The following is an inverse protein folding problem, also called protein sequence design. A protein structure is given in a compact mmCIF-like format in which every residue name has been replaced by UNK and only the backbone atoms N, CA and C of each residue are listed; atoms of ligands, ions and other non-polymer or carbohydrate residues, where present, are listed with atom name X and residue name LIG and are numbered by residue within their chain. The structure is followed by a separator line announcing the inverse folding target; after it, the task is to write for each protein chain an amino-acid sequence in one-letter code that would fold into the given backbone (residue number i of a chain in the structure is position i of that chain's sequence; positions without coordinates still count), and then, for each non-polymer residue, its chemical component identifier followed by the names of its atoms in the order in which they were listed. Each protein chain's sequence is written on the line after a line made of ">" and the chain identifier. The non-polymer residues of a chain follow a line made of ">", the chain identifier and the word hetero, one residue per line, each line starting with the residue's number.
data_IF_351740028293
#
_entry.id   IF_351740028293
#
_cell.length_a   1.000
_cell.length_b   1.000
_cell.length_c   1.000
_cell.angle_alpha   90.00
_cell.angle_beta   90.00
_cell.angle_gamma   90.00
#
_symmetry.space_group_name_H-M   'P 1'
#
loop_
_entity.id
_entity.type
_entity.pdbx_description
1 polymer ?
#
# COMPACT_ATOMS: atom_id res chain seq x y z
N UNK A 1 -4.86 -18.65 -19.56
CA UNK A 1 -4.45 -18.19 -17.97
C UNK A 1 -3.56 -16.97 -18.34
N UNK A 2 -2.47 -17.00 -19.30
CA UNK A 2 -1.51 -15.77 -19.34
C UNK A 2 -2.31 -14.24 -19.62
N UNK A 3 -3.57 -14.80 -20.76
CA UNK A 3 -4.60 -13.58 -20.67
C UNK A 3 -4.85 -13.20 -19.83
N UNK A 4 -5.65 -13.79 -18.49
CA UNK A 4 -6.03 -13.49 -17.62
C UNK A 4 -5.19 -12.21 -16.44
N UNK A 5 -4.37 -12.94 -16.65
CA UNK A 5 -2.73 -12.46 -15.76
C UNK A 5 -3.22 -11.11 -16.38
N UNK A 6 -2.83 -10.99 -17.57
CA UNK A 6 -2.42 -9.90 -18.36
C UNK A 6 -3.21 -8.98 -18.27
N UNK A 7 -4.80 -9.10 -18.42
CA UNK A 7 -5.36 -8.23 -18.01
C UNK A 7 -5.86 -7.69 -16.13
N UNK A 8 -5.64 -8.88 -15.65
CA UNK A 8 -5.37 -8.45 -14.09
C UNK A 8 -4.18 -7.46 -14.15
N UNK A 9 -3.08 -7.73 -14.83
CA UNK A 9 -1.69 -6.83 -14.57
C UNK A 9 -2.08 -4.86 -14.83
N UNK A 10 -2.58 -5.34 -16.17
CA UNK A 10 -3.00 -4.12 -16.85
C UNK A 10 -3.87 -3.07 -16.13
N UNK A 11 -5.26 -3.41 -15.00
CA UNK A 11 -6.33 -3.50 -15.22
C UNK A 11 -5.35 -3.15 -13.13
N UNK A 12 -4.78 -3.79 -12.70
CA UNK A 12 -3.93 -3.47 -11.32
C UNK A 12 -3.19 -2.16 -11.48
N UNK A 13 -2.50 -1.95 -12.21
CA UNK A 13 -1.91 -0.65 -13.01
C UNK A 13 -2.44 0.73 -12.94
N UNK A 14 -4.07 0.54 -13.45
CA UNK A 14 -4.70 1.85 -13.90
C UNK A 14 -5.15 2.08 -12.46
N UNK A 15 -5.68 0.95 -11.28
CA UNK A 15 -6.41 0.78 -10.38
C UNK A 15 -5.07 1.52 -9.26
N UNK A 16 -3.67 0.73 -9.37
CA UNK A 16 -3.12 1.43 -9.08
C UNK A 16 -2.85 3.24 -8.46
N UNK A 17 -2.40 3.77 -9.94
CA UNK A 17 -2.14 4.72 -10.16
C UNK A 17 -3.26 5.74 -10.13
N UNK A 18 -4.01 5.26 -10.09
CA UNK A 18 -6.13 6.03 -9.64
C UNK A 18 -5.84 6.42 -7.78
N UNK A 19 -5.09 4.97 -7.48
CA UNK A 19 -5.24 5.54 -5.92
C UNK A 19 -4.26 6.14 -5.31
N UNK A 20 -2.88 6.02 -6.03
CA UNK A 20 -1.61 7.27 -5.73
C UNK A 20 -2.25 8.46 -6.22
N UNK A 21 -2.75 8.57 -6.86
CA UNK A 21 -3.68 10.56 -7.56
C UNK A 21 -4.44 10.65 -6.20
N UNK A 22 -5.73 9.55 -6.20
CA UNK A 22 -7.00 10.06 -5.39
C UNK A 22 -5.87 10.43 -3.79
N UNK A 23 -4.85 9.34 -2.96
CA UNK A 23 -3.86 9.92 -1.57
C UNK A 23 -3.06 11.02 -1.82
N UNK A 24 -2.93 11.11 -3.06
CA UNK A 24 -2.01 12.83 -3.24
C UNK A 24 -2.93 13.86 -2.94
N UNK A 25 -4.31 13.60 -3.18
CA UNK A 25 -5.41 14.84 -3.12
C UNK A 25 -5.75 14.71 -1.94
N UNK A 26 -5.85 13.29 -1.06
CA UNK A 26 -6.50 13.70 0.28
C UNK A 26 -5.39 14.32 0.59
N UNK A 27 -3.92 14.17 0.88
CA UNK A 27 -2.41 14.72 1.47
C UNK A 27 -2.44 15.93 1.34
N UNK A 28 -2.51 16.31 0.26
CA UNK A 28 -2.44 17.90 -0.19
C UNK A 28 -3.62 18.78 0.50
N UNK A 29 -5.02 18.12 0.46
CA UNK A 29 -6.11 18.65 1.68
C UNK A 29 -6.28 18.48 3.37
N UNK A 30 -4.92 17.77 3.40
CA UNK A 30 -4.96 17.33 4.88
C UNK A 30 -3.74 18.14 5.42
N UNK A 31 -2.98 19.17 4.41
CA UNK A 31 -1.45 19.76 4.49
C UNK A 31 -1.73 21.26 4.60
N UNK A 32 -3.11 21.38 3.70
CA UNK A 32 -3.29 22.64 3.75
C UNK A 32 -3.70 23.47 4.63
N UNK A 33 -3.66 22.44 5.47
CA UNK A 33 -4.26 22.59 6.93
C UNK A 33 -2.60 23.46 8.09
N UNK A 34 -2.09 22.40 7.22
CA UNK A 34 -0.61 22.68 8.17
C UNK A 34 0.55 24.24 7.65
N UNK A 35 -0.35 24.89 6.70
CA UNK A 35 0.47 26.46 6.32
C UNK A 35 1.56 25.73 5.38
N UNK A 36 1.61 24.40 4.91
CA UNK A 36 2.43 24.05 3.99
C UNK A 36 1.98 24.39 2.43
N UNK A 37 2.42 25.27 1.70
CA UNK A 37 2.00 25.30 0.09
C UNK A 37 2.55 24.51 -0.96
N UNK A 38 2.38 22.59 -0.72
CA UNK A 38 3.23 21.85 -1.07
C UNK A 38 2.16 21.91 -2.71
N UNK A 39 3.08 21.27 -3.81
CA UNK A 39 1.96 21.03 -4.94
C UNK A 39 1.87 19.86 -5.30
N UNK A 40 0.61 19.21 -6.00
CA UNK A 40 0.58 17.83 -6.16
C UNK A 40 1.05 16.71 -6.46
N UNK A 41 2.15 17.43 -7.48
CA UNK A 41 3.07 16.89 -8.61
C UNK A 41 4.44 16.17 -7.61
N UNK A 42 3.98 17.04 -6.16
CA UNK A 42 5.13 17.16 -5.33
C UNK A 42 5.04 15.68 -4.36
N UNK A 43 3.98 16.27 -4.19
CA UNK A 43 2.90 15.04 -3.16
C UNK A 43 3.16 13.58 -4.25
N UNK A 44 2.46 13.52 -5.05
CA UNK A 44 2.43 12.58 -5.98
C UNK A 44 3.95 11.57 -6.18
N UNK A 45 4.75 12.56 -6.58
CA UNK A 45 6.34 12.10 -6.45
C UNK A 45 6.89 10.81 -4.99
N UNK A 46 6.02 12.10 -3.78
CA UNK A 46 6.54 11.79 -2.37
C UNK A 46 6.25 9.92 -2.63
N UNK A 47 4.68 10.30 -2.75
CA UNK A 47 3.31 8.81 -2.48
C UNK A 47 4.10 7.73 -3.44
N UNK A 48 4.11 7.77 -4.61
CA UNK A 48 5.03 7.03 -5.46
C UNK A 48 6.72 6.74 -5.12
N UNK A 49 7.11 7.16 -4.54
CA UNK A 49 8.22 6.90 -3.94
C UNK A 49 8.22 5.88 -2.66
N UNK A 50 7.17 6.17 -1.83
CA UNK A 50 6.78 5.17 -0.50
C UNK A 50 5.96 4.17 -0.87
N UNK A 51 5.43 3.75 -1.79
CA UNK A 51 4.75 2.71 -2.05
C UNK A 51 5.49 1.76 -3.16
N UNK A 52 6.91 2.38 -3.49
CA UNK A 52 8.22 1.34 -4.14
C UNK A 52 8.23 0.12 -3.81
N UNK A 53 8.65 0.53 -2.06
CA UNK A 53 8.90 -0.85 -1.34
C UNK A 53 7.89 -2.03 -1.45
N UNK A 54 6.78 -1.17 -1.36
CA UNK A 54 5.47 -2.13 -1.14
C UNK A 54 5.14 -2.76 -2.58
N UNK A 55 5.06 -2.15 -3.36
CA UNK A 55 5.34 -2.84 -5.08
C UNK A 55 5.68 -3.96 -5.11
N UNK A 56 7.46 -3.06 -5.15
CA UNK A 56 8.76 -4.76 -5.08
C UNK A 56 8.34 -5.95 -4.28
N UNK A 57 7.59 -5.34 -2.92
CA UNK A 57 7.43 -6.65 -2.15
C UNK A 57 6.30 -7.64 -2.62
N UNK A 58 5.06 -6.59 -3.10
CA UNK A 58 4.31 -7.53 -4.03
C UNK A 58 4.85 -8.22 -4.66
N UNK A 59 5.46 -7.56 -5.77
CA UNK A 59 5.83 -8.60 -7.10
C UNK A 59 6.30 -9.61 -6.76
N UNK A 60 7.36 -9.59 -6.35
CA UNK A 60 8.64 -10.66 -5.70
C UNK A 60 7.65 -11.76 -4.71
N UNK A 61 6.97 -11.25 -3.47
CA UNK A 61 6.86 -11.97 -2.74
C UNK A 61 5.29 -13.10 -2.90
N UNK A 62 4.48 -12.08 -4.16
CA UNK A 62 3.30 -12.75 -4.32
C UNK A 62 3.12 -13.62 -4.97
N UNK A 63 4.08 -14.10 -6.19
CA UNK A 63 4.63 -15.61 -6.75
C UNK A 63 5.17 -16.14 -5.73
N UNK A 64 6.11 -15.93 -5.00
CA UNK A 64 6.29 -16.86 -3.96
C UNK A 64 5.78 -17.70 -3.03
N UNK A 65 4.26 -16.33 -2.72
CA UNK A 65 3.55 -16.97 -1.55
C UNK A 65 2.56 -17.95 -2.62
N UNK A 66 2.30 -17.69 -4.04
CA UNK A 66 1.16 -18.60 -4.41
C UNK A 66 2.07 -19.66 -4.87
N UNK A 67 3.62 -20.20 -5.19
CA UNK A 67 4.49 -20.76 -5.31
C UNK A 67 4.32 -22.17 -3.88
N UNK A 68 4.00 -21.36 -2.78
CA UNK A 68 4.21 -22.10 -1.34
C UNK A 68 2.94 -22.52 -0.52
N UNK A 69 2.06 -21.65 -0.85
CA UNK A 69 0.75 -21.98 -0.33
C UNK A 69 -0.62 -21.96 -1.43
N UNK A 70 -0.18 -21.78 -2.94
CA UNK A 70 -1.01 -21.56 -3.66
C UNK A 70 -2.63 -20.61 -3.09
N UNK A 71 -3.67 -21.60 -3.70
CA UNK A 71 -5.15 -20.63 -2.75
C UNK A 71 -5.16 -20.48 -1.66
N UNK A 72 -4.63 -21.53 -1.18
CA UNK A 72 -5.06 -21.81 0.30
C UNK A 72 -4.13 -20.59 0.86
N UNK A 73 -3.65 -19.98 0.80
CA UNK A 73 -3.00 -18.44 1.52
C UNK A 73 -4.09 -17.43 1.76
N UNK A 74 -5.41 -17.65 0.61
CA UNK A 74 -6.48 -16.70 0.88
C UNK A 74 -7.90 -17.11 1.19
N UNK A 75 -7.91 -18.58 1.72
CA UNK A 75 -8.73 -19.59 2.40
C UNK A 75 -8.21 -19.19 3.86
N UNK A 76 -9.79 -19.70 4.65
CA UNK A 76 -9.17 -19.96 6.09
C UNK A 76 -9.88 -21.33 6.16
N UNK A 77 -9.54 -22.51 5.53
CA UNK A 77 -9.56 -23.73 5.46
C UNK A 77 -8.95 -24.55 4.14
N UNK A 78 -7.98 -25.85 4.73
CA UNK A 78 -6.80 -25.13 6.12
C UNK A 78 -6.03 -23.91 6.20
N UNK A 79 -6.50 -23.34 7.44
CA UNK A 79 -5.40 -22.30 7.17
C UNK A 79 -3.44 -22.65 7.12
N UNK A 80 -3.18 -21.50 6.54
CA UNK A 80 -1.87 -21.41 5.41
C UNK A 80 -0.90 -21.80 6.91
N UNK A 81 -1.03 -20.85 8.03
CA UNK A 81 -0.22 -21.23 9.50
C UNK A 81 -0.18 -22.83 9.56
N UNK A 82 -1.43 -23.89 9.29
CA UNK A 82 -1.25 -25.30 9.71
C UNK A 82 -0.59 -25.74 8.66
N UNK A 83 -0.81 -25.54 7.43
CA UNK A 83 -0.31 -26.46 6.09
C UNK A 83 1.21 -25.63 6.43
N UNK A 84 1.99 -24.73 6.23
CA UNK A 84 3.28 -24.71 6.35
C UNK A 84 3.74 -23.02 7.45
N UNK A 85 3.77 -23.57 8.40
CA UNK A 85 4.40 -22.64 9.44
C UNK A 85 5.68 -22.07 9.04
N UNK A 86 6.92 -22.75 9.14
CA UNK A 86 7.82 -21.49 8.51
C UNK A 86 7.47 -20.53 7.59
N UNK A 87 7.40 -21.60 6.11
CA UNK A 87 7.04 -20.38 5.08
C UNK A 87 6.03 -19.47 5.67
N UNK A 88 5.19 -19.80 6.35
CA UNK A 88 4.30 -18.33 6.49
C UNK A 88 4.27 -17.12 7.63
N UNK A 89 5.25 -17.72 8.63
CA UNK A 89 5.81 -16.94 9.51
C UNK A 89 7.09 -15.73 8.72
N UNK A 90 8.14 -16.19 8.28
CA UNK A 90 8.80 -16.12 6.73
C UNK A 90 8.44 -14.71 6.21
N UNK A 91 7.45 -14.80 5.64
CA UNK A 91 6.54 -14.65 4.61
C UNK A 91 5.89 -13.33 5.14
N UNK A 92 5.21 -13.75 6.57
CA UNK A 92 4.67 -12.42 7.29
C UNK A 92 5.58 -11.84 7.69
N UNK A 93 6.77 -12.38 8.38
CA UNK A 93 7.90 -11.19 9.19
C UNK A 93 8.06 -10.13 8.11
N UNK A 94 8.90 -10.71 6.57
CA UNK A 94 9.11 -10.14 5.55
C UNK A 94 8.07 -8.74 5.44
N UNK A 95 6.91 -9.03 5.29
CA UNK A 95 5.98 -8.38 4.80
C UNK A 95 5.30 -7.40 5.99
N UNK A 96 5.69 -7.74 7.11
CA UNK A 96 6.44 -6.55 8.18
C UNK A 96 7.23 -5.80 8.19
N UNK A 97 8.35 -5.79 7.97
CA UNK A 97 9.81 -5.45 7.61
C UNK A 97 9.14 -4.34 6.61
N UNK A 98 9.09 -4.84 5.33
CA UNK A 98 8.56 -3.73 4.13
C UNK A 98 7.51 -2.73 4.50
N UNK A 99 6.34 -3.33 5.28
CA UNK A 99 5.64 -2.12 5.78
C UNK A 99 6.16 -1.37 6.59
N UNK A 100 7.02 -1.96 7.19
CA UNK A 100 7.93 -0.91 8.59
C UNK A 100 8.72 0.03 8.09
N UNK A 101 9.79 -0.17 7.01
CA UNK A 101 10.41 0.44 5.91
C UNK A 101 9.55 1.72 5.86
N UNK A 102 8.61 1.34 5.08
CA UNK A 102 8.05 2.20 4.22
C UNK A 102 7.28 3.24 5.08
N UNK A 103 6.46 2.69 6.32
CA UNK A 103 6.47 3.42 6.81
C UNK A 103 7.22 4.80 7.65
N UNK A 104 8.37 4.25 7.92
CA UNK A 104 9.75 4.98 8.12
C UNK A 104 9.90 6.22 7.44
N UNK A 105 10.06 5.80 6.01
CA UNK A 105 10.11 6.66 4.97
C UNK A 105 9.02 7.43 4.80
N UNK A 106 7.95 7.60 4.92
CA UNK A 106 7.30 8.49 4.73
C UNK A 106 7.19 9.60 6.06
N UNK A 107 7.28 8.76 7.34
CA UNK A 107 7.49 9.59 8.45
C UNK A 107 8.67 10.68 8.01
N UNK A 108 9.56 10.17 7.57
CA UNK A 108 10.91 10.54 7.40
C UNK A 108 10.47 12.29 6.16
N UNK A 109 9.89 11.28 5.07
CA UNK A 109 9.42 12.80 4.00
C UNK A 109 8.54 13.23 4.58
N UNK A 110 7.59 12.86 5.39
CA UNK A 110 6.94 13.92 5.79
C UNK A 110 7.20 15.06 7.00
N UNK A 111 8.77 14.55 7.80
CA UNK A 111 9.01 15.24 8.67
C UNK A 111 9.83 16.46 8.15
N UNK A 112 10.11 16.03 6.69
CA UNK A 112 11.35 17.10 6.35
C UNK A 112 10.54 18.36 5.57
N UNK A 113 9.26 17.86 5.04
CA UNK A 113 7.99 18.79 4.60
C UNK A 113 7.45 19.75 5.53
N UNK A 114 6.99 19.32 7.31
CA UNK A 114 6.09 19.91 7.76
C UNK A 114 7.81 20.35 8.77
N UNK A 115 8.74 20.05 9.21
CA UNK A 115 9.78 20.96 9.32
C UNK A 115 10.10 19.74 11.07
N UNK A 116 8.59 19.63 11.58
CA UNK A 116 8.52 19.16 12.80
C UNK A 116 8.37 17.47 12.62
N UNK A 117 9.34 16.40 13.64
CA UNK A 117 8.97 15.17 13.80
C UNK A 117 7.40 14.98 13.80
N UNK A 118 6.55 15.48 15.26
CA UNK A 118 5.46 15.36 15.47
C UNK A 118 4.43 15.66 14.58
N UNK A 119 4.64 16.68 13.90
CA UNK A 119 3.81 16.88 12.50
C UNK A 119 4.03 15.50 11.64
N UNK A 120 4.75 15.36 10.96
CA UNK A 120 5.31 14.22 10.01
C UNK A 120 4.38 13.17 10.82
N UNK A 121 4.87 12.91 11.67
CA UNK A 121 4.04 11.69 12.27
C UNK A 121 2.93 11.73 12.39
N UNK A 122 2.32 12.48 12.65
CA UNK A 122 0.69 13.03 12.69
C UNK A 122 0.03 12.75 11.49
N UNK A 123 0.66 13.26 10.29
CA UNK A 123 0.56 13.24 8.97
C UNK A 123 0.90 12.01 8.11
N UNK A 124 2.07 11.37 8.90
CA UNK A 124 1.86 9.67 8.42
C UNK A 124 0.75 8.85 8.82
N UNK A 125 0.44 8.80 10.37
CA UNK A 125 -0.72 8.17 10.92
C UNK A 125 -2.01 8.27 9.87
N UNK A 126 -2.40 9.68 9.62
CA UNK A 126 -3.51 10.21 8.93
C UNK A 126 -3.64 9.42 7.71
N UNK A 127 -2.41 9.79 6.64
CA UNK A 127 -2.22 8.94 5.57
C UNK A 127 -2.51 7.75 5.44
N UNK A 128 -1.91 7.23 6.33
CA UNK A 128 -2.10 5.70 6.27
C UNK A 128 -3.82 4.85 6.93
N UNK A 129 -4.50 5.95 7.61
CA UNK A 129 -5.80 5.76 7.85
C UNK A 129 -6.85 5.88 6.71
N UNK A 130 -6.03 7.19 5.68
CA UNK A 130 -6.83 7.51 4.45
C UNK A 130 -6.81 6.13 3.49
N UNK A 131 -5.69 5.89 3.53
CA UNK A 131 -5.26 4.41 2.30
C UNK A 131 -6.23 3.34 2.51
N UNK A 132 -6.77 3.00 4.19
CA UNK A 132 -7.10 2.30 4.64
C UNK A 132 -8.78 2.48 4.55
N UNK A 133 -9.06 3.74 4.75
CA UNK A 133 -10.65 3.93 3.97
C UNK A 133 -10.54 3.67 2.41
N UNK A 134 -9.83 4.83 1.56
CA UNK A 134 -9.77 4.29 0.19
C UNK A 134 -10.02 2.76 0.08
N UNK A 135 -8.81 2.16 0.43
CA UNK A 135 -8.62 0.76 -0.09
C UNK A 135 -10.19 0.05 0.07
N UNK A 136 -11.05 0.25 1.24
CA UNK A 136 -12.00 -0.34 1.75
C UNK A 136 -13.35 0.57 0.64
N UNK A 137 -13.00 1.59 0.77
CA UNK A 137 -14.13 2.00 -0.58
C UNK A 137 -14.58 1.54 -1.86
N UNK A 138 -13.03 1.10 -2.42
CA UNK A 138 -12.78 0.72 -3.53
C UNK A 138 -12.78 -0.67 -3.56
N UNK A 139 -12.95 -1.76 -2.35
CA UNK A 139 -13.42 -3.09 -2.27
C UNK A 139 -15.05 -3.25 -2.69
N UNK A 140 -15.90 -2.27 -1.70
CA UNK A 140 -16.95 -2.18 -1.53
C UNK A 140 -17.53 -1.70 -2.72
N UNK A 141 -16.61 -0.58 -3.85
CA UNK A 141 -17.37 0.15 -5.12
C UNK A 141 -17.53 -1.27 -6.56
N UNK A 142 -16.21 -2.35 -6.48
CA UNK A 142 -16.11 -3.25 -6.86
C UNK A 142 -17.35 -4.31 -6.72
N UNK A 143 -18.02 -4.64 -5.68
CA UNK A 143 -18.71 -5.65 -5.30
C UNK A 143 -20.08 -5.06 -5.88
N UNK A 144 -20.37 -3.79 -5.75
CA UNK A 144 -21.58 -2.96 -6.09
C UNK A 144 -21.97 -3.23 -8.04
N UNK A 145 -20.28 -3.10 -8.45
CA UNK A 145 -20.50 -2.88 -9.88
C UNK A 145 -20.65 -4.54 -10.37
N UNK A 146 -19.85 -5.41 -10.03
CA UNK A 146 -19.74 -6.79 -10.47
C UNK A 146 -20.96 -8.14 -9.88
#
# INVERSE_FOLDING_TARGET
>A
FAFIIFYGFCFGLVVGVLLLFLLSVVIRILLIFGDEKINVKSIFALVSYLTFPISFSIFFLLPAIFAVFGIYYFTESPKPQNLKPIQFYIFTGVNLLLKLYSFALVTLALKYITGSFIKGLIFAVLTSICVVVLLNLLTELFKIIL
#
